data_IF_375575646639
#
_entry.id   IF_375575646639
#
_cell.length_a   1.000
_cell.length_b   1.000
_cell.length_c   1.000
_cell.angle_alpha   90.00
_cell.angle_beta   90.00
_cell.angle_gamma   90.00
#
_symmetry.space_group_name_H-M   'P 1'
#
loop_
_entity.id
_entity.type
_entity.pdbx_description
1 polymer ?
#
# COMPACT_ATOMS: atom_id res chain seq x y z
N UNK A 1 1.49 -13.94 20.29
CA UNK A 1 1.37 -14.35 18.62
C UNK A 1 2.91 -15.27 18.39
N UNK A 2 2.67 -16.52 17.88
CA UNK A 2 4.32 -17.60 17.37
C UNK A 2 4.50 -16.60 16.12
N UNK A 3 5.03 -16.97 15.55
CA UNK A 3 5.91 -16.51 14.25
C UNK A 3 5.61 -16.53 12.27
N UNK A 4 4.62 -18.06 12.75
CA UNK A 4 3.52 -18.15 11.80
C UNK A 4 2.10 -17.62 11.18
N UNK A 5 2.24 -16.63 12.79
CA UNK A 5 0.35 -16.31 13.21
C UNK A 5 0.69 -14.75 12.38
N UNK A 6 1.39 -14.47 11.95
CA UNK A 6 1.05 -13.26 11.06
C UNK A 6 2.98 -12.46 10.17
N UNK A 7 2.12 -11.60 9.34
CA UNK A 7 3.11 -11.10 8.19
C UNK A 7 3.19 -9.59 8.58
N UNK A 8 4.19 -9.31 8.22
CA UNK A 8 4.78 -7.86 8.31
C UNK A 8 4.72 -7.72 6.95
N UNK A 9 4.12 -6.92 6.27
CA UNK A 9 4.11 -6.40 4.91
C UNK A 9 4.64 -5.17 5.00
N UNK A 10 5.69 -5.21 3.90
CA UNK A 10 6.93 -3.79 3.80
C UNK A 10 6.36 -3.33 2.63
N UNK A 11 5.78 -1.66 2.53
CA UNK A 11 5.97 -1.03 1.31
C UNK A 11 6.51 0.03 1.16
N UNK A 12 6.29 1.19 -0.09
CA UNK A 12 7.39 2.40 0.09
C UNK A 12 6.51 2.84 -0.97
N UNK A 13 5.83 4.47 -0.40
CA UNK A 13 5.13 5.10 -1.28
C UNK A 13 5.50 5.86 -2.51
N UNK A 14 6.92 5.96 -2.61
CA UNK A 14 7.57 6.62 -3.90
C UNK A 14 7.37 5.35 -4.78
N UNK A 15 7.12 4.24 -4.74
CA UNK A 15 7.31 3.25 -5.55
C UNK A 15 5.60 3.68 -6.44
N UNK A 16 4.44 3.98 -5.87
CA UNK A 16 3.33 3.89 -6.64
C UNK A 16 3.24 5.58 -7.18
N UNK A 17 3.84 5.78 -6.13
CA UNK A 17 4.24 8.45 -6.55
C UNK A 17 4.86 8.17 -8.06
N UNK A 18 5.84 7.28 -8.09
CA UNK A 18 6.57 7.16 -9.44
C UNK A 18 5.52 6.69 -10.43
N UNK A 19 5.01 5.71 -10.32
CA UNK A 19 4.37 5.39 -10.72
C UNK A 19 2.93 5.73 -11.81
N UNK A 20 2.32 6.41 -10.74
CA UNK A 20 1.44 7.66 -11.14
C UNK A 20 2.28 8.71 -11.88
N UNK A 21 3.32 9.54 -11.69
CA UNK A 21 4.20 10.31 -12.42
C UNK A 21 4.29 9.52 -13.57
N UNK A 22 4.90 8.64 -13.96
CA UNK A 22 5.34 7.94 -15.34
C UNK A 22 4.07 8.33 -16.05
N UNK A 23 2.67 7.76 -15.58
CA UNK A 23 1.55 8.15 -16.13
C UNK A 23 1.27 8.73 -16.55
N UNK A 24 1.71 9.89 -16.12
CA UNK A 24 1.21 11.19 -16.05
C UNK A 24 -0.21 11.09 -15.42
N UNK A 25 -0.55 10.99 -14.60
CA UNK A 25 -2.31 11.21 -14.25
C UNK A 25 -2.29 12.10 -13.45
N UNK A 26 -3.05 13.28 -13.48
CA UNK A 26 -3.44 14.48 -13.10
C UNK A 26 -3.88 14.36 -11.62
N UNK A 27 -2.86 15.32 -11.24
CA UNK A 27 -3.16 15.41 -9.52
C UNK A 27 -4.36 15.24 -9.22
N UNK A 28 -5.02 15.55 -10.05
CA UNK A 28 -7.02 15.88 -9.01
C UNK A 28 -7.32 14.19 -9.48
N UNK A 29 -7.34 13.35 -10.14
CA UNK A 29 -7.09 11.75 -10.26
C UNK A 29 -6.52 11.05 -9.48
N UNK A 30 -5.12 11.38 -8.52
CA UNK A 30 -4.41 10.87 -8.26
C UNK A 30 -4.53 10.27 -6.83
N UNK A 31 -5.58 10.76 -6.00
CA UNK A 31 -5.83 10.19 -4.62
C UNK A 31 -7.59 9.02 -5.35
N UNK A 32 -7.95 9.23 -6.41
CA UNK A 32 -9.11 8.00 -6.83
C UNK A 32 -7.90 7.01 -6.85
N UNK A 33 -7.10 7.00 -7.49
CA UNK A 33 -6.25 5.87 -7.94
C UNK A 33 -5.80 5.38 -6.87
N UNK A 34 -5.13 5.84 -5.89
CA UNK A 34 -4.88 5.36 -4.59
C UNK A 34 -5.75 4.49 -4.18
N UNK A 35 -6.88 5.14 -3.42
CA UNK A 35 -8.16 4.67 -3.26
C UNK A 35 -8.87 3.49 -4.09
N UNK A 36 -8.51 3.56 -5.23
CA UNK A 36 -8.73 1.92 -5.99
C UNK A 36 -7.95 1.10 -5.58
N UNK A 37 -6.49 1.22 -5.36
CA UNK A 37 -5.64 -0.03 -5.13
C UNK A 37 -5.89 0.20 -3.92
N UNK A 38 -6.11 0.84 -2.98
CA UNK A 38 -6.31 0.53 -1.40
C UNK A 38 -7.87 -0.13 -1.18
N UNK A 39 -7.87 -0.85 -2.15
CA UNK A 39 -9.45 -1.84 -2.06
C UNK A 39 -9.04 -3.22 -2.57
N UNK A 40 -8.17 -3.05 -3.65
CA UNK A 40 -7.39 -4.70 -3.60
C UNK A 40 -7.76 -6.03 -3.04
N UNK A 41 -7.56 -5.94 -1.95
CA UNK A 41 -7.76 -6.65 -0.87
C UNK A 41 -8.96 -6.72 0.12
N UNK A 42 -9.92 -5.59 0.02
CA UNK A 42 -11.21 -5.88 0.30
C UNK A 42 -12.32 -7.27 -0.34
N UNK A 43 -13.04 -7.12 0.43
CA UNK A 43 -13.95 -8.74 -0.21
C UNK A 43 -14.58 -8.11 -0.86
N UNK A 44 -14.93 -9.17 -2.17
CA UNK A 44 -15.42 -8.71 -3.26
C UNK A 44 -14.74 -7.67 -4.42
N UNK A 45 -14.37 -7.27 -4.36
CA UNK A 45 -12.87 -5.96 -5.45
C UNK A 45 -12.19 -6.82 -6.08
N UNK A 46 -11.16 -7.30 -5.42
CA UNK A 46 -9.82 -7.98 -6.83
C UNK A 46 -9.66 -7.17 -7.40
N UNK A 47 -9.08 -7.33 -8.58
CA UNK A 47 -8.49 -6.44 -9.53
C UNK A 47 -9.37 -6.09 -10.06
N UNK A 48 -10.84 -6.44 -10.51
CA UNK A 48 -11.88 -6.47 -11.64
C UNK A 48 -12.42 -5.07 -11.09
N UNK A 49 -12.43 -4.83 -9.65
CA UNK A 49 -13.21 -4.19 -8.56
C UNK A 49 -11.98 -2.79 -8.91
N UNK A 50 -10.66 -2.96 -8.41
CA UNK A 50 -9.58 -2.28 -8.97
C UNK A 50 -9.77 -1.43 -10.61
N UNK A 51 -9.98 -2.25 -11.19
CA UNK A 51 -9.77 -2.03 -12.32
C UNK A 51 -11.26 -0.99 -13.18
N UNK A 52 -12.48 -1.54 -12.36
CA UNK A 52 -13.80 -0.44 -12.66
C UNK A 52 -13.48 0.90 -11.89
N UNK A 53 -12.77 1.07 -10.69
CA UNK A 53 -12.37 2.62 -9.59
C UNK A 53 -11.16 3.02 -10.61
N UNK A 54 -10.52 2.67 -11.66
CA UNK A 54 -9.38 3.35 -12.05
C UNK A 54 -10.26 3.66 -13.68
N UNK A 55 -11.16 2.90 -14.23
CA UNK A 55 -11.80 3.74 -15.02
C UNK A 55 -13.15 4.54 -15.29
N UNK A 56 -14.24 4.25 -14.85
CA UNK A 56 -15.14 4.41 -15.03
C UNK A 56 -16.37 4.73 -13.08
N UNK A 57 -16.82 3.90 -12.84
CA UNK A 57 -17.34 3.72 -11.74
C UNK A 57 -17.58 2.60 -11.07
N UNK A 58 -18.00 1.86 -10.11
CA UNK A 58 -18.16 1.09 -9.62
C UNK A 58 -19.54 0.88 -8.43
N UNK A 59 -20.50 -0.17 -8.95
CA UNK A 59 -21.73 -0.04 -8.30
C UNK A 59 -21.22 -1.22 -7.35
N UNK A 60 -21.66 -1.17 -5.99
CA UNK A 60 -21.53 -2.17 -4.94
C UNK A 60 -22.68 -2.49 -5.04
N UNK A 61 -22.68 -4.11 -4.17
CA UNK A 61 -24.03 -4.96 -3.69
C UNK A 61 -24.91 -4.06 -2.87
N UNK A 62 -25.34 -3.18 -2.08
CA UNK A 62 -25.42 -2.05 -1.83
C UNK A 62 -26.35 -0.85 -2.89
N UNK A 63 -25.80 -1.25 -4.49
CA UNK A 63 -26.24 -0.32 -5.16
C UNK A 63 -25.76 1.13 -5.17
N UNK A 64 -24.72 1.36 -4.43
CA UNK A 64 -24.04 2.64 -4.20
C UNK A 64 -23.04 2.81 -4.99
N UNK A 65 -23.36 3.99 -6.02
CA UNK A 65 -21.70 3.93 -7.05
C UNK A 65 -20.59 5.07 -6.58
N UNK A 66 -19.77 4.20 -6.33
CA UNK A 66 -18.28 4.88 -6.47
C UNK A 66 -17.91 5.18 -7.97
N UNK A 67 -17.47 6.83 -7.91
CA UNK A 67 -17.12 7.34 -8.94
C UNK A 67 -15.83 7.24 -9.20
N UNK A 68 -15.32 6.43 -10.06
CA UNK A 68 -13.93 6.28 -10.44
C UNK A 68 -12.58 7.60 -10.81
N UNK A 69 -11.38 7.20 -11.16
CA UNK A 69 -10.49 8.10 -11.68
C UNK A 69 -10.97 8.27 -12.78
N UNK A 70 -10.86 7.12 -14.44
CA UNK A 70 -11.77 8.48 -15.39
C UNK A 70 -10.40 8.31 -16.20
N UNK A 71 -9.19 6.88 -16.28
CA UNK A 71 -8.23 6.85 -16.58
C UNK A 71 -8.76 6.25 -18.21
N UNK A 72 -7.38 6.12 -19.22
CA UNK A 72 -7.50 5.31 -20.20
C UNK A 72 -7.54 3.60 -19.77
N UNK A 73 -7.95 3.28 -20.91
CA UNK A 73 -7.57 1.95 -20.64
C UNK A 73 -5.83 1.06 -20.38
N UNK A 74 -5.00 2.37 -21.32
CA UNK A 74 -3.84 1.83 -21.08
C UNK A 74 -2.66 2.23 -19.43
N UNK A 75 -3.61 3.54 -19.50
CA UNK A 75 -2.94 3.91 -17.67
C UNK A 75 -3.75 2.61 -16.45
N UNK A 76 -5.33 2.31 -16.94
CA UNK A 76 -5.21 1.16 -15.61
C UNK A 76 -4.67 0.36 -16.04
N UNK A 77 -4.51 -0.36 -17.14
CA UNK A 77 -3.23 -1.47 -17.78
C UNK A 77 -2.25 -1.61 -17.14
N UNK A 78 -1.48 -0.60 -17.19
CA UNK A 78 -0.14 -0.21 -16.61
C UNK A 78 -0.22 -0.46 -14.86
N UNK A 79 -1.20 0.15 -14.28
CA UNK A 79 -1.37 -0.04 -12.75
C UNK A 79 -2.09 -1.54 -12.31
N UNK A 80 -2.84 -1.85 -13.21
CA UNK A 80 -3.16 -3.15 -13.00
C UNK A 80 -1.75 -4.32 -13.32
N UNK A 81 -0.93 -4.30 -14.13
CA UNK A 81 -0.17 -4.51 -14.21
C UNK A 81 0.99 -5.00 -13.17
N UNK A 82 1.19 -3.72 -12.92
CA UNK A 82 1.69 -3.50 -11.21
C UNK A 82 1.72 -4.07 -10.29
N UNK A 83 -0.03 -3.88 -10.06
CA UNK A 83 -0.30 -4.76 -8.70
C UNK A 83 0.18 -6.05 -8.71
N UNK A 84 0.25 -7.24 -9.80
CA UNK A 84 0.52 -8.25 -10.03
C UNK A 84 1.92 -8.44 -9.54
N UNK A 85 3.40 -7.51 -9.65
CA UNK A 85 3.90 -7.87 -8.90
C UNK A 85 4.41 -7.85 -7.91
N UNK A 86 5.06 -8.89 -7.59
CA UNK A 86 5.10 -9.41 -6.04
C UNK A 86 7.37 -9.66 -5.70
N UNK A 87 7.80 -9.35 -6.49
CA UNK A 87 9.24 -9.00 -6.11
C UNK A 87 9.93 -8.19 -6.36
N UNK A 88 10.86 -7.70 -5.52
CA UNK A 88 11.72 -6.58 -6.05
C UNK A 88 12.67 -6.09 -7.24
N UNK A 89 13.05 -7.03 -7.74
CA UNK A 89 13.97 -7.84 -8.86
C UNK A 89 12.51 -6.99 -10.10
N UNK A 90 11.68 -7.83 -10.26
CA UNK A 90 10.69 -7.23 -11.22
C UNK A 90 9.99 -6.08 -11.17
N UNK A 91 10.00 -5.48 -10.22
CA UNK A 91 9.67 -4.27 -9.70
C UNK A 91 10.64 -2.79 -10.59
N UNK A 92 11.85 -3.25 -10.21
CA UNK A 92 13.10 -2.87 -10.47
C UNK A 92 13.42 -2.66 -11.81
N UNK A 93 13.23 -3.73 -12.41
CA UNK A 93 13.57 -3.82 -14.28
C UNK A 93 11.74 -3.72 -15.01
N UNK A 94 10.85 -3.12 -14.20
CA UNK A 94 9.43 -2.52 -14.57
C UNK A 94 9.51 -1.40 -14.57
N UNK A 95 9.59 -0.44 -13.30
CA UNK A 95 9.65 0.87 -13.54
C UNK A 95 10.98 1.48 -13.48
N UNK A 96 10.71 2.57 -13.90
CA UNK A 96 11.82 3.56 -14.69
C UNK A 96 11.59 5.03 -13.79
N UNK A 97 10.68 5.33 -13.41
CA UNK A 97 10.57 7.03 -13.16
C UNK A 97 11.57 7.22 -11.92
N UNK A 98 12.50 7.74 -11.77
CA UNK A 98 13.60 8.06 -10.66
C UNK A 98 12.91 7.92 -9.04
N UNK A 99 11.90 8.21 -9.05
CA UNK A 99 10.92 8.47 -7.25
C UNK A 99 10.57 6.82 -7.21
N UNK A 100 10.48 5.88 -8.43
CA UNK A 100 10.32 4.31 -8.25
C UNK A 100 11.39 4.19 -7.39
N UNK A 101 12.04 4.46 -8.40
CA UNK A 101 14.10 3.55 -8.39
C UNK A 101 14.31 3.91 -6.88
N UNK A 102 14.08 5.47 -6.05
CA UNK A 102 14.51 5.42 -5.03
C UNK A 102 13.67 5.04 -4.49
N UNK A 103 12.53 4.96 -4.10
CA UNK A 103 11.69 3.94 -3.27
C UNK A 103 11.80 2.59 -3.13
N UNK A 104 12.41 1.88 -4.25
CA UNK A 104 13.06 0.23 -4.05
C UNK A 104 14.06 0.21 -3.58
N UNK A 105 14.98 0.95 -3.60
CA UNK A 105 16.03 1.11 -2.98
C UNK A 105 16.28 1.31 -1.97
N UNK A 106 15.60 2.31 -1.21
CA UNK A 106 15.07 2.36 0.33
C UNK A 106 14.23 1.00 0.70
N UNK A 107 13.75 0.07 0.00
CA UNK A 107 13.13 -1.41 0.77
C UNK A 107 14.64 -2.35 0.42
N UNK A 108 15.51 -2.29 -0.36
CA UNK A 108 16.72 -2.75 -0.55
C UNK A 108 17.48 -2.79 0.63
N UNK A 109 17.44 -1.07 1.15
CA UNK A 109 18.41 -1.01 2.39
C UNK A 109 17.38 -1.58 3.45
N UNK A 110 16.08 -1.62 3.99
CA UNK A 110 15.48 -2.41 4.71
C UNK A 110 15.97 -3.67 5.22
N UNK A 111 15.95 -4.38 3.84
CA UNK A 111 15.96 -5.99 3.70
C UNK A 111 17.52 -5.86 4.07
N UNK A 112 18.27 -5.58 3.82
CA UNK A 112 19.87 -5.49 3.94
C UNK A 112 19.96 -5.66 5.48
N UNK A 113 19.57 -4.43 6.30
CA UNK A 113 19.28 -4.29 7.77
C UNK A 113 19.01 -5.37 8.55
N UNK A 114 17.39 -5.43 7.81
CA UNK A 114 17.29 -6.82 8.14
C UNK A 114 17.40 -8.27 8.00
N UNK A 115 18.28 -8.06 7.57
CA UNK A 115 19.34 -9.81 6.71
C UNK A 115 20.20 -10.18 7.96
N UNK A 116 20.89 -8.68 9.01
CA UNK A 116 21.43 -8.99 9.99
C UNK A 116 21.27 -9.30 11.32
N UNK A 117 19.78 -9.39 11.03
CA UNK A 117 18.97 -10.20 12.22
C UNK A 117 18.22 -11.62 11.67
N UNK A 118 17.57 -12.33 12.98
CA UNK A 118 17.23 -13.55 12.60
C UNK A 118 15.88 -14.05 11.78
N UNK A 119 14.66 -13.05 11.83
CA UNK A 119 13.41 -12.70 11.56
C UNK A 119 12.83 -12.64 10.19
N UNK A 120 13.58 -12.87 8.80
CA UNK A 120 13.07 -12.39 7.92
C UNK A 120 11.81 -13.05 7.63
N UNK A 121 11.64 -14.40 7.56
CA UNK A 121 10.39 -15.48 7.20
C UNK A 121 8.82 -14.53 7.15
N UNK A 122 8.89 -13.53 8.77
CA UNK A 122 7.81 -13.07 8.64
C UNK A 122 7.28 -11.47 7.70
N UNK A 123 8.35 -11.15 7.40
CA UNK A 123 8.42 -9.75 6.57
C UNK A 123 8.66 -10.04 4.77
N UNK A 124 7.31 -9.52 4.12
CA UNK A 124 7.09 -9.29 2.92
C UNK A 124 7.00 -8.24 2.36
N UNK A 125 7.56 -8.23 1.18
CA UNK A 125 6.82 -6.69 -0.11
C UNK A 125 6.05 -7.15 -0.65
N UNK A 126 4.67 -5.89 0.22
CA UNK A 126 3.58 -5.67 -0.30
C UNK A 126 2.97 -4.04 -1.04
N UNK A 127 3.37 -3.98 -2.37
CA UNK A 127 3.61 -2.74 -2.86
C UNK A 127 2.36 -2.66 -3.30
N UNK A 128 1.05 -2.92 -2.61
CA UNK A 128 -0.37 -2.28 -2.64
C UNK A 128 -0.86 -1.85 -1.38
N UNK A 129 0.22 -2.05 -0.66
CA UNK A 129 -0.03 -0.82 0.43
C UNK A 129 -0.18 0.20 0.70
N UNK A 130 -0.94 1.24 0.31
CA UNK A 130 -0.83 2.58 -0.41
C UNK A 130 -2.01 3.48 1.13
N UNK A 131 -1.94 2.71 1.98
CA UNK A 131 -2.75 3.59 3.21
C UNK A 131 -1.87 5.18 3.91
N UNK A 132 -2.30 5.68 4.79
CA UNK A 132 -1.62 6.88 5.31
C UNK A 132 -1.29 7.80 4.57
N UNK A 133 -2.24 7.85 3.40
CA UNK A 133 -2.25 8.98 2.09
C UNK A 133 -1.89 10.56 2.44
N UNK A 134 -1.84 10.77 3.93
CA UNK A 134 -1.97 12.12 4.31
C UNK A 134 -0.97 12.34 5.16
N UNK A 135 -0.06 11.60 5.50
CA UNK A 135 1.26 11.97 6.15
C UNK A 135 2.29 10.59 6.11
N UNK A 136 1.84 9.80 5.84
CA UNK A 136 3.36 8.78 5.26
C UNK A 136 3.95 9.23 3.88
N UNK A 137 5.53 9.47 4.10
CA UNK A 137 5.65 10.13 2.72
C UNK A 137 6.69 9.32 2.10
N UNK A 138 7.05 8.04 2.95
CA UNK A 138 8.06 6.48 2.43
C UNK A 138 7.95 5.45 2.64
N UNK A 139 8.59 4.72 3.48
CA UNK A 139 8.71 3.56 4.27
C UNK A 139 7.36 3.23 4.87
N UNK A 140 6.64 2.11 4.03
CA UNK A 140 5.37 2.02 4.97
C UNK A 140 5.56 0.79 5.57
N UNK A 141 4.69 0.22 7.10
CA UNK A 141 4.84 -1.29 7.30
C UNK A 141 3.61 -1.10 7.91
N UNK A 142 3.03 -2.59 7.36
CA UNK A 142 1.25 -3.26 8.18
C UNK A 142 1.93 -4.75 8.65
N UNK A 143 1.19 -5.23 9.60
CA UNK A 143 1.31 -6.50 10.34
C UNK A 143 -0.23 -6.87 10.21
N UNK A 144 -0.55 -7.71 9.53
CA UNK A 144 -1.92 -8.54 9.57
C UNK A 144 -1.66 -9.93 9.79
N UNK A 145 -3.03 -10.68 10.37
CA UNK A 145 -3.12 -11.83 11.22
C UNK A 145 -3.00 -12.88 9.89
N UNK A 146 -2.97 -14.18 10.00
CA UNK A 146 -2.18 -14.73 8.89
C UNK A 146 -3.64 -16.02 9.32
N UNK A 147 -4.50 -15.73 10.34
CA UNK A 147 -5.59 -16.40 11.12
C UNK A 147 -7.45 -15.66 10.96
N UNK A 148 -8.17 -15.99 10.57
CA UNK A 148 -9.24 -15.27 11.24
C UNK A 148 -9.65 -15.18 13.00
N UNK A 149 -9.96 -13.98 13.46
CA UNK A 149 -10.92 -14.11 14.52
C UNK A 149 -12.05 -14.38 15.28
N UNK A 150 -12.43 -15.20 15.78
CA UNK A 150 -13.87 -15.25 16.27
C UNK A 150 -14.15 -14.20 17.26
N UNK A 151 -15.28 -13.14 16.44
CA UNK A 151 -15.98 -12.46 17.58
C UNK A 151 -16.87 -13.16 18.54
N UNK A 152 -17.25 -12.00 19.48
CA UNK A 152 -18.31 -12.55 20.84
C UNK A 152 -20.10 -13.12 20.30
N UNK A 153 -20.05 -12.76 18.98
CA UNK A 153 -21.18 -13.95 18.41
C UNK A 153 -20.55 -15.40 18.03
N UNK A 154 -19.80 -15.42 17.82
CA UNK A 154 -19.34 -16.45 17.33
C UNK A 154 -18.85 -16.70 15.73
N UNK A 155 -18.67 -15.50 15.17
CA UNK A 155 -18.69 -15.54 13.81
C UNK A 155 -17.00 -14.97 13.39
N UNK A 156 -16.31 -15.58 12.44
CA UNK A 156 -15.03 -15.46 11.90
C UNK A 156 -15.42 -13.81 11.41
N UNK A 157 -14.15 -13.27 11.53
CA UNK A 157 -14.20 -12.01 11.67
C UNK A 157 -12.54 -11.46 11.15
N UNK A 158 -12.33 -11.06 10.07
CA UNK A 158 -10.78 -10.45 9.68
C UNK A 158 -10.92 -9.47 10.39
N UNK A 159 -9.78 -9.01 10.77
CA UNK A 159 -9.58 -8.23 11.81
C UNK A 159 -8.69 -6.75 11.04
N UNK A 160 -8.20 -7.34 9.74
CA UNK A 160 -7.45 -6.52 8.98
C UNK A 160 -5.82 -6.50 9.62
N UNK A 161 -5.44 -5.15 9.92
CA UNK A 161 -3.91 -4.62 10.12
C UNK A 161 -4.32 -4.61 11.61
N UNK A 162 -3.22 -5.28 12.40
CA UNK A 162 -3.27 -5.66 14.21
C UNK A 162 -2.29 -4.08 14.47
N UNK A 163 -1.40 -3.78 13.37
CA UNK A 163 -0.49 -2.79 13.74
C UNK A 163 -0.08 -1.80 12.65
N UNK A 164 0.54 -1.08 12.03
CA UNK A 164 0.45 0.30 11.46
C UNK A 164 1.29 1.08 11.34
N UNK A 165 2.67 1.42 10.59
CA UNK A 165 3.54 2.52 11.14
C UNK A 165 4.63 2.74 9.71
N UNK A 166 5.04 3.68 9.51
CA UNK A 166 6.00 4.21 8.65
C UNK A 166 6.53 5.37 8.78
N UNK A 167 7.63 6.07 7.51
CA UNK A 167 8.48 7.47 7.88
C UNK A 167 6.61 8.69 7.30
N UNK A 168 7.56 9.70 8.18
CA UNK A 168 6.11 10.75 7.93
C UNK A 168 7.20 11.47 8.35
N UNK A 169 7.96 12.62 6.74
CA UNK A 169 8.90 13.50 6.70
C UNK A 169 7.96 14.91 6.86
N UNK A 170 6.98 14.81 6.56
CA UNK A 170 6.09 16.12 6.13
C UNK A 170 5.20 16.64 7.08
N UNK A 171 4.90 15.50 8.51
CA UNK A 171 3.76 15.24 8.94
C UNK A 171 4.41 17.05 10.28
N UNK A 172 5.26 16.98 10.57
CA UNK A 172 5.99 18.05 11.49
C UNK A 172 6.22 18.78 10.69
N UNK A 173 6.48 18.88 9.33
CA UNK A 173 6.78 20.35 8.50
C UNK A 173 5.32 21.01 8.70
N UNK A 174 4.57 20.35 8.78
CA UNK A 174 2.94 21.51 8.36
C UNK A 174 2.69 22.20 9.84
N UNK A 175 3.44 21.72 10.63
CA UNK A 175 3.12 22.50 12.24
C UNK A 175 4.19 23.32 12.48
N UNK A 176 5.57 23.12 11.95
CA UNK A 176 6.66 23.96 12.35
C UNK A 176 7.49 24.59 10.78
N UNK A 177 6.98 24.34 9.95
CA UNK A 177 7.34 25.12 8.46
C UNK A 177 9.32 24.55 8.45
N UNK A 178 9.68 23.39 8.98
CA UNK A 178 10.85 22.82 8.89
C UNK A 178 10.54 21.18 9.21
N UNK A 179 11.07 20.58 7.78
CA UNK A 179 11.30 18.86 7.56
C UNK A 179 12.06 18.09 8.37
N UNK A 180 11.11 17.71 9.18
CA UNK A 180 11.89 16.60 10.51
C UNK A 180 11.36 15.38 10.10
N UNK A 181 12.30 14.71 9.99
CA UNK A 181 12.10 12.89 9.53
C UNK A 181 11.75 12.42 11.31
N UNK A 182 10.71 11.51 10.97
CA UNK A 182 10.07 10.82 11.76
C UNK A 182 9.37 9.51 11.43
N UNK A 183 9.68 8.56 12.47
CA UNK A 183 8.68 7.77 11.89
C UNK A 183 8.17 7.03 13.35
N UNK A 184 7.10 6.26 13.32
CA UNK A 184 5.69 5.77 14.11
C UNK A 184 5.84 4.75 13.48
N UNK A 185 5.23 3.98 14.56
CA UNK A 185 4.36 2.52 14.50
C UNK A 185 3.37 2.75 15.61
N UNK A 186 1.90 2.33 15.35
CA UNK A 186 0.90 2.21 16.06
C UNK A 186 0.05 0.46 16.14
N UNK A 187 -0.01 0.12 17.39
CA UNK A 187 -0.35 -1.34 17.79
C UNK A 187 -1.88 -0.53 18.03
N UNK A 188 -3.01 -2.29 17.78
CA UNK A 188 -3.65 -1.97 18.25
C UNK A 188 -3.62 -3.26 19.07
N UNK A 189 -4.76 -2.56 20.75
CA UNK A 189 -4.06 -3.07 21.89
C UNK A 189 -5.57 -3.37 22.20
N UNK A 190 -6.73 -4.50 22.08
CA UNK A 190 -7.75 -5.00 22.45
C UNK A 190 -7.47 -6.58 23.33
#
# INVERSE_FOLDING_TARGET
LNKDQFTINVSNRKIVQGLIDELKIPEEKQTKVIRAIDKLDKPGFGLKGVEDLLKKERKDQSGAITKGADLSDDQAQQILNFLKIKDLKQLKETLKNPLSQEGIKELEDVFEVLGYGSNLNQVKTNFTIVRGLAYYSDFIVETNLNFKVTNNKGKEVDIGSICSGGAYAKLISRFRGVDIPGTGISFGVD
#
